data_IF_015506868432
#
_entry.id   IF_015506868432
#
_cell.length_a   1.000
_cell.length_b   1.000
_cell.length_c   1.000
_cell.angle_alpha   90.00
_cell.angle_beta   90.00
_cell.angle_gamma   90.00
#
_symmetry.space_group_name_H-M   'P 1'
#
loop_
_entity.id
_entity.type
_entity.pdbx_description
1 polymer ?
#
# COMPACT_ATOMS: atom_id res chain seq x y z
N UNK A 1 -14.75 13.05 7.80
CA UNK A 1 -12.86 12.77 8.12
C UNK A 1 -13.26 11.51 9.26
N UNK A 2 -12.60 10.12 8.98
CA UNK A 2 -12.72 8.70 9.84
C UNK A 2 -11.70 8.80 10.72
N UNK A 3 -12.03 8.40 12.19
CA UNK A 3 -11.27 8.64 13.69
C UNK A 3 -10.96 7.20 13.77
N UNK A 4 -10.41 6.26 13.44
CA UNK A 4 -10.32 5.35 13.53
C UNK A 4 -8.93 4.44 12.98
N UNK A 5 -8.36 3.51 13.37
CA UNK A 5 -6.84 2.41 13.12
C UNK A 5 -8.04 1.84 11.63
N UNK A 6 -6.71 1.91 10.37
CA UNK A 6 -6.81 1.14 9.22
C UNK A 6 -6.40 0.11 9.26
N UNK A 7 -7.07 -0.84 8.76
CA UNK A 7 -6.35 -2.30 9.29
C UNK A 7 -6.96 -3.52 8.06
N UNK A 8 -7.13 -4.39 8.01
CA UNK A 8 -7.54 -5.61 6.83
C UNK A 8 -8.92 -6.35 7.57
N UNK A 9 -9.57 -5.63 8.91
CA UNK A 9 -10.47 -5.76 9.16
C UNK A 9 -11.30 -4.49 10.10
N UNK A 10 -12.54 -4.86 9.85
CA UNK A 10 -13.17 -4.23 10.36
C UNK A 10 -14.21 -4.48 11.18
N UNK A 11 -14.04 -3.08 12.60
CA UNK A 11 -14.44 -3.79 13.93
C UNK A 11 -14.91 -2.06 14.80
N UNK A 12 -15.26 -2.37 15.85
CA UNK A 12 -15.81 -0.89 16.61
C UNK A 12 -14.31 0.17 16.16
N UNK A 13 -12.99 -0.11 16.67
CA UNK A 13 -11.63 0.40 16.53
C UNK A 13 -10.99 0.86 15.05
N UNK A 14 -11.42 -0.43 14.16
CA UNK A 14 -10.44 -0.66 12.71
C UNK A 14 -11.70 -0.82 11.69
N UNK A 15 -11.03 0.12 10.34
CA UNK A 15 -12.33 0.13 9.25
C UNK A 15 -10.65 -0.38 8.42
N UNK A 16 -11.44 -1.61 7.06
CA UNK A 16 -10.71 -1.45 5.61
C UNK A 16 -11.03 0.22 5.09
N UNK A 17 -9.97 -0.27 4.11
CA UNK A 17 -10.21 1.23 3.13
C UNK A 17 -11.20 0.81 2.19
N UNK A 18 -11.52 0.02 1.85
CA UNK A 18 -12.27 -0.52 0.92
C UNK A 18 -13.99 -0.82 1.09
N UNK A 19 -14.40 -0.37 2.81
CA UNK A 19 -15.36 0.09 2.76
C UNK A 19 -15.87 1.59 2.57
N UNK A 20 -14.98 2.40 2.48
CA UNK A 20 -15.17 3.59 2.17
C UNK A 20 -14.99 4.55 0.38
N UNK A 21 -14.71 3.19 0.04
CA UNK A 21 -14.38 3.26 -1.54
C UNK A 21 -15.85 2.72 -2.17
N UNK A 22 -16.90 3.33 -2.65
CA UNK A 22 -17.92 2.65 -3.83
C UNK A 22 -17.26 3.38 -4.69
N UNK A 23 -17.04 4.01 -5.94
CA UNK A 23 -16.94 4.58 -7.02
C UNK A 23 -15.31 3.59 -7.71
N UNK A 24 -15.71 2.91 -8.44
CA UNK A 24 -14.79 2.13 -9.63
C UNK A 24 -14.69 2.69 -10.27
N UNK A 25 -14.59 4.13 -10.95
CA UNK A 25 -14.77 4.37 -11.80
C UNK A 25 -13.54 5.57 -12.23
N UNK A 26 -13.58 6.09 -10.73
CA UNK A 26 -12.31 6.79 -10.56
C UNK A 26 -10.72 6.39 -10.37
N UNK A 27 -9.96 7.66 -10.69
CA UNK A 27 -8.69 7.67 -10.34
C UNK A 27 -8.43 7.45 -9.08
N UNK A 28 -7.33 6.55 -8.52
CA UNK A 28 -7.11 6.88 -6.91
C UNK A 28 -5.03 6.84 -6.75
N UNK A 29 -5.33 7.37 -6.13
CA UNK A 29 -4.01 7.86 -5.10
C UNK A 29 -3.97 7.98 -4.10
N UNK A 30 -3.14 6.29 -3.18
CA UNK A 30 -3.48 6.17 -1.68
C UNK A 30 -1.41 6.18 -1.26
N UNK A 31 -2.00 6.82 -0.32
CA UNK A 31 -0.66 7.34 0.78
C UNK A 31 -0.35 6.45 2.10
N UNK A 32 0.36 5.43 2.14
CA UNK A 32 -0.09 4.77 3.14
C UNK A 32 1.17 4.83 4.23
N UNK A 33 0.86 5.42 5.71
CA UNK A 33 1.99 5.48 6.24
C UNK A 33 1.66 5.37 7.71
N UNK A 34 1.42 4.12 8.43
CA UNK A 34 0.33 3.52 9.62
C UNK A 34 1.32 2.64 10.97
N UNK A 35 2.45 3.45 10.36
CA UNK A 35 3.67 2.92 11.60
C UNK A 35 3.77 0.95 12.05
N UNK A 36 3.94 0.65 10.86
CA UNK A 36 4.41 -0.49 10.58
C UNK A 36 2.75 -1.84 10.26
N UNK A 37 1.59 -1.23 10.09
CA UNK A 37 0.89 -2.05 10.00
C UNK A 37 -0.07 -1.83 8.12
N UNK A 38 1.23 -1.31 7.38
CA UNK A 38 0.73 -1.20 5.42
C UNK A 38 0.60 -2.33 5.02
N UNK A 39 0.99 -3.58 5.19
CA UNK A 39 0.35 -4.55 4.74
C UNK A 39 -0.93 -5.19 4.86
N UNK A 40 -1.38 -4.86 5.85
CA UNK A 40 -2.66 -5.23 6.88
C UNK A 40 -3.49 -3.93 6.04
N UNK A 41 -3.25 -2.88 5.88
CA UNK A 41 -4.02 -1.71 4.99
C UNK A 41 -4.09 -2.41 3.86
N UNK A 42 -3.26 -2.73 3.03
CA UNK A 42 -3.38 -3.37 1.61
C UNK A 42 -4.10 -4.41 1.45
N UNK A 43 -3.93 -5.09 2.30
CA UNK A 43 -5.06 -6.24 2.65
C UNK A 43 -6.19 -5.65 2.77
N UNK A 44 -6.44 -5.03 3.82
CA UNK A 44 -7.71 -4.75 3.83
C UNK A 44 -8.37 -3.53 2.25
N UNK A 45 -7.58 -3.08 1.36
CA UNK A 45 -7.92 -2.62 0.11
C UNK A 45 -8.09 -3.99 -1.41
N UNK A 46 -7.74 -5.12 -0.73
CA UNK A 46 -8.02 -6.39 -1.94
C UNK A 46 -8.86 -5.58 -2.39
N UNK A 47 -10.19 -5.85 -1.95
CA UNK A 47 -11.26 -5.65 -3.28
C UNK A 47 -11.07 -4.94 -4.12
N UNK A 48 -10.44 -3.54 -4.03
CA UNK A 48 -10.38 -2.41 -4.70
C UNK A 48 -8.76 -2.68 -6.06
N UNK A 49 -7.96 -3.22 -5.08
CA UNK A 49 -6.71 -3.69 -5.52
C UNK A 49 -6.67 -4.81 -6.81
N UNK A 50 -7.50 -4.96 -6.87
CA UNK A 50 -8.17 -6.54 -7.80
C UNK A 50 -9.03 -6.12 -8.81
N UNK A 51 -9.32 -4.83 -8.72
CA UNK A 51 -10.20 -4.35 -9.92
C UNK A 51 -9.40 -3.92 -10.75
N UNK A 52 -10.31 -3.37 -12.35
CA UNK A 52 -9.31 -3.12 -13.11
C UNK A 52 -9.01 -1.26 -13.49
N UNK A 53 -9.03 -0.53 -12.38
CA UNK A 53 -8.59 1.02 -12.96
C UNK A 53 -7.72 1.19 -12.53
N UNK A 54 -7.64 2.75 -12.41
CA UNK A 54 -5.92 3.08 -12.24
C UNK A 54 -5.97 3.15 -10.74
N UNK A 55 -4.72 2.97 -10.55
CA UNK A 55 -4.63 3.52 -8.81
C UNK A 55 -3.04 3.55 -8.97
N UNK A 56 -2.96 4.43 -8.12
CA UNK A 56 -1.12 4.93 -7.76
C UNK A 56 -1.44 4.56 -6.34
N UNK A 57 -0.36 4.27 -5.76
CA UNK A 57 0.04 3.97 -3.98
C UNK A 57 1.63 4.23 -3.86
N UNK A 58 1.82 5.09 -2.71
CA UNK A 58 2.77 5.43 -2.38
C UNK A 58 2.96 4.69 -0.83
N UNK A 59 3.83 3.48 -0.75
CA UNK A 59 3.84 3.01 1.03
C UNK A 59 4.82 3.69 1.54
N UNK A 60 5.00 3.77 2.97
CA UNK A 60 6.50 3.76 3.66
C UNK A 60 6.59 2.25 4.21
N UNK A 61 8.15 2.50 3.91
CA UNK A 61 8.29 1.15 4.06
C UNK A 61 9.30 0.32 5.08
N UNK A 62 9.65 1.90 5.79
CA UNK A 62 10.84 1.93 6.86
C UNK A 62 10.30 1.30 8.17
N UNK A 63 9.32 1.58 8.76
CA UNK A 63 8.93 1.04 10.22
C UNK A 63 9.22 -0.29 10.83
N UNK A 64 9.27 -1.44 9.91
CA UNK A 64 9.48 -2.59 10.25
C UNK A 64 10.68 -3.51 9.01
N UNK A 65 11.44 -3.79 9.80
CA UNK A 65 12.94 -4.43 8.58
C UNK A 65 12.92 -5.35 7.49
N UNK A 66 11.53 -5.79 7.61
CA UNK A 66 11.27 -6.45 6.23
C UNK A 66 9.82 -6.20 5.25
N UNK A 67 9.25 -4.85 5.99
CA UNK A 67 8.06 -4.17 5.29
C UNK A 67 8.39 -3.96 3.74
N UNK A 68 9.41 -3.65 3.36
CA UNK A 68 9.70 -3.26 2.07
C UNK A 68 9.63 -4.56 1.09
N UNK A 69 10.10 -5.72 1.51
CA UNK A 69 9.98 -6.52 0.53
C UNK A 69 8.31 -7.73 0.44
N UNK A 70 8.34 -7.43 2.02
CA UNK A 70 6.86 -7.67 2.03
C UNK A 70 5.58 -7.17 1.11
N UNK A 71 5.74 -5.96 1.09
CA UNK A 71 5.02 -4.74 0.09
C UNK A 71 5.26 -4.91 -0.93
N UNK A 72 6.27 -5.14 -1.57
CA UNK A 72 6.60 -5.09 -2.85
C UNK A 72 6.36 -6.81 -3.70
N UNK A 73 6.39 -7.73 -3.08
CA UNK A 73 6.02 -9.52 -3.06
C UNK A 73 4.47 -8.73 -3.37
N UNK A 74 3.54 -8.22 -2.18
CA UNK A 74 2.23 -8.47 -2.17
C UNK A 74 1.59 -7.63 -3.29
N UNK A 75 2.28 -6.28 -3.55
CA UNK A 75 1.96 -5.23 -5.07
C UNK A 75 2.26 -6.05 -6.07
N UNK A 76 2.81 -6.73 -6.90
CA UNK A 76 3.81 -7.20 -7.73
C UNK A 76 2.67 -8.50 -7.91
N UNK A 77 2.61 -9.16 -7.09
CA UNK A 77 1.42 -10.52 -7.25
C UNK A 77 -0.18 -9.85 -7.23
N UNK A 78 -0.17 -8.65 -7.08
CA UNK A 78 -1.73 -7.75 -7.58
C UNK A 78 -1.08 -7.14 -8.86
N UNK A 79 -0.43 -7.42 -9.58
CA UNK A 79 -0.38 -6.84 -10.98
C UNK A 79 0.50 -5.06 -11.09
N UNK A 80 0.57 -4.81 -10.06
CA UNK A 80 1.09 -3.11 -9.89
C UNK A 80 2.72 -3.30 -10.43
N UNK A 81 3.10 -2.12 -11.26
CA UNK A 81 4.30 -2.30 -11.46
C UNK A 81 5.03 -1.03 -10.21
N UNK A 82 5.96 -1.58 -10.48
CA UNK A 82 6.91 -1.03 -8.70
C UNK A 82 8.05 -0.55 -9.40
N UNK A 83 8.00 0.91 -8.14
CA UNK A 83 9.05 1.61 -8.04
C UNK A 83 9.43 1.84 -7.09
N UNK A 84 10.38 2.33 -6.47
CA UNK A 84 10.90 3.09 -5.19
C UNK A 84 12.00 4.27 -4.77
N UNK A 85 11.58 4.81 -3.71
CA UNK A 85 12.73 5.56 -3.59
C UNK A 85 14.21 5.53 -3.37
N UNK A 86 15.01 5.57 -3.94
CA UNK A 86 16.73 5.79 -4.26
C UNK A 86 17.27 5.86 -2.91
N UNK A 87 17.93 5.06 -2.49
CA UNK A 87 19.21 4.91 -0.82
C UNK A 87 18.35 3.96 0.36
N UNK A 88 18.37 4.77 1.71
CA UNK A 88 18.23 3.58 2.60
C UNK A 88 18.17 5.13 4.02
N UNK A 89 17.41 5.12 5.01
CA UNK A 89 16.99 5.52 6.26
C UNK A 89 17.77 4.93 6.91
N UNK A 90 18.62 5.80 8.14
CA UNK A 90 19.42 4.96 8.96
C UNK A 90 18.35 4.95 10.49
N UNK A 91 18.29 3.85 11.02
CA UNK A 91 17.65 3.81 12.35
C UNK A 91 18.17 2.98 13.20
N UNK A 92 19.62 3.87 13.68
CA UNK A 92 20.55 3.45 14.89
C UNK A 92 19.89 3.30 16.14
N UNK A 93 18.38 3.53 16.77
CA UNK A 93 18.21 3.26 17.88
C UNK A 93 17.05 1.79 18.07
N UNK A 94 16.17 1.63 16.68
CA UNK A 94 15.84 0.34 16.10
C UNK A 94 16.22 -0.66 16.18
N UNK A 95 15.65 -1.64 15.92
CA UNK A 95 16.04 -2.95 15.74
C UNK A 95 16.56 -3.25 14.46
N UNK A 96 17.93 -3.90 14.02
CA UNK A 96 18.12 -4.65 12.53
C UNK A 96 16.91 -4.96 11.88
N UNK A 97 17.19 -4.52 10.38
CA UNK A 97 18.39 -3.79 9.84
C UNK A 97 18.14 -2.36 10.25
N UNK A 98 19.15 -1.58 10.28
CA UNK A 98 19.09 -0.14 10.57
C UNK A 98 19.02 0.45 9.13
N UNK A 99 19.62 0.10 8.24
CA UNK A 99 19.15 0.28 6.93
C UNK A 99 18.22 0.07 5.97
N UNK A 100 17.01 0.93 6.00
CA UNK A 100 15.67 0.91 5.54
C UNK A 100 15.38 1.06 4.27
N UNK A 101 14.69 0.96 3.56
CA UNK A 101 14.38 1.70 2.30
C UNK A 101 13.43 2.40 2.63
N UNK A 102 12.77 3.11 2.17
CA UNK A 102 11.96 4.26 2.47
C UNK A 102 10.76 3.85 2.30
N UNK A 103 10.33 4.21 0.75
CA UNK A 103 9.00 4.34 0.02
C UNK A 103 8.98 3.27 -1.02
N UNK A 104 7.51 2.79 -1.39
CA UNK A 104 7.33 1.87 -2.42
C UNK A 104 6.24 2.44 -3.23
N UNK A 105 6.80 2.74 -4.37
CA UNK A 105 5.57 3.46 -5.22
C UNK A 105 5.14 2.54 -6.05
N UNK A 106 3.93 2.13 -6.30
CA UNK A 106 2.97 1.04 -7.56
C UNK A 106 2.25 1.99 -7.93
N UNK A 107 1.79 1.27 -9.31
CA UNK A 107 1.29 2.12 -10.67
C UNK A 107 0.37 0.72 -10.64
N UNK A 108 -0.96 1.17 -11.19
CA UNK A 108 -1.76 0.09 -11.81
C UNK A 108 -2.83 1.04 -12.69
N UNK A 109 -2.27 0.49 -14.38
CA UNK A 109 -3.29 1.42 -15.54
C UNK A 109 -4.66 0.38 -15.68
N UNK A 110 -5.49 1.34 -16.06
CA UNK A 110 -6.62 0.52 -16.76
C UNK A 110 -6.53 0.27 -18.11
N UNK A 111 -6.58 -0.77 -18.74
CA UNK A 111 -6.41 -0.89 -20.33
C UNK A 111 -8.25 -1.40 -20.83
N UNK A 112 -8.83 -0.71 -21.45
CA UNK A 112 -9.76 -1.47 -22.11
C UNK A 112 -9.35 -2.43 -23.28
N UNK A 113 -10.52 -3.58 -23.20
CA UNK A 113 -10.35 -4.41 -24.00
C UNK A 113 -9.73 -3.99 -25.52
N UNK A 114 -8.51 -4.58 -25.91
CA UNK A 114 -8.10 -4.19 -27.05
C UNK A 114 -6.99 -3.45 -27.13
N UNK A 115 -6.84 -2.33 -26.32
CA UNK A 115 -6.07 -1.27 -26.12
C UNK A 115 -5.24 -1.21 -24.78
N UNK A 116 -4.05 -1.00 -25.46
CA UNK A 116 -3.01 -1.81 -24.02
C UNK A 116 -1.90 -0.22 -24.61
#
# INVERSE_FOLDING_TARGET
>A
IVNKFVSDKTTTDTVKVSDYISDLHNDYFFKIDVEGEELNVLKGMENILDKNMNIKIAVCTYHNGKDFERVVEYLKNKNFNIDHSKGYMIFDLKTAPYLRRGVVRATKKFYSNGVQ
#
